data_IF_367818796537
#
_entry.id   IF_367818796537
#
_cell.length_a   1.000
_cell.length_b   1.000
_cell.length_c   1.000
_cell.angle_alpha   90.00
_cell.angle_beta   90.00
_cell.angle_gamma   90.00
#
_symmetry.space_group_name_H-M   'P 1'
#
loop_
_entity.id
_entity.type
_entity.pdbx_description
1 polymer ?
#
# COMPACT_ATOMS: atom_id res chain seq x y z
N UNK A 1 17.32 -1.70 -0.07
CA UNK A 1 16.47 -2.37 1.66
C UNK A 1 15.08 -2.95 0.92
N UNK A 2 15.28 -4.27 0.54
CA UNK A 2 14.15 -5.09 1.01
C UNK A 2 13.18 -4.99 1.28
N UNK A 3 12.16 -4.77 1.54
CA UNK A 3 10.76 -4.95 2.04
C UNK A 3 9.81 -5.61 1.60
N UNK A 4 8.57 -5.96 2.34
CA UNK A 4 7.24 -6.57 2.06
C UNK A 4 6.57 -5.58 1.69
N UNK A 5 5.65 -5.13 0.75
CA UNK A 5 5.11 -4.42 0.09
C UNK A 5 3.60 -4.92 -0.76
N UNK A 6 3.14 -4.49 -1.30
CA UNK A 6 2.06 -4.76 -2.04
C UNK A 6 0.50 -5.70 -1.58
N UNK A 7 0.28 -6.62 -2.17
CA UNK A 7 -0.65 -7.81 -1.71
C UNK A 7 -0.46 -8.49 -0.68
N UNK A 8 1.09 -8.75 -0.56
CA UNK A 8 1.55 -9.68 0.54
C UNK A 8 1.88 -8.80 1.80
N UNK A 9 1.86 -7.07 1.80
CA UNK A 9 1.54 -6.31 3.25
C UNK A 9 -0.08 -5.91 3.32
N UNK A 10 -0.77 -5.87 2.48
CA UNK A 10 -2.26 -5.85 2.25
C UNK A 10 -2.74 -6.84 3.28
N UNK A 11 -2.21 -8.38 3.12
CA UNK A 11 -2.84 -9.21 3.96
C UNK A 11 -2.09 -9.63 5.57
N UNK A 12 -1.00 -8.74 6.15
CA UNK A 12 -0.41 -8.60 7.38
C UNK A 12 -1.69 -7.83 7.93
N UNK A 13 -1.69 -8.02 9.45
CA UNK A 13 -2.12 -7.01 10.11
C UNK A 13 -1.58 -5.64 11.14
N UNK A 14 -2.30 -4.93 10.73
CA UNK A 14 -1.58 -3.50 11.29
C UNK A 14 -1.23 -3.72 12.71
N UNK A 15 -0.48 -2.72 13.33
CA UNK A 15 -0.12 -2.85 14.61
C UNK A 15 -1.12 -3.09 15.72
N UNK A 16 -2.44 -2.51 15.55
CA UNK A 16 -3.61 -3.06 16.56
C UNK A 16 -4.33 -4.14 16.06
N UNK A 17 -3.73 -4.81 15.17
CA UNK A 17 -4.47 -6.22 15.01
C UNK A 17 -5.81 -6.32 14.04
N UNK A 18 -5.90 -4.91 13.48
CA UNK A 18 -6.95 -4.78 11.98
C UNK A 18 -6.25 -5.55 10.99
N UNK A 19 -7.25 -6.35 10.02
CA UNK A 19 -6.47 -6.89 8.80
C UNK A 19 -8.15 -6.30 7.86
N UNK A 20 -7.34 -6.08 6.97
CA UNK A 20 -8.12 -5.93 5.36
C UNK A 20 -7.53 -7.19 4.73
N UNK A 21 -8.69 -8.68 4.91
CA UNK A 21 -8.72 -9.59 4.69
C UNK A 21 -9.13 -9.87 2.69
N UNK A 22 -7.39 -9.28 2.17
CA UNK A 22 -7.16 -9.66 1.14
C UNK A 22 -7.46 -11.31 0.24
N UNK A 23 -7.27 -12.31 1.25
CA UNK A 23 -6.73 -13.40 0.94
C UNK A 23 -5.58 -13.69 1.60
N UNK A 24 -5.13 -14.26 2.65
CA UNK A 24 -3.94 -14.11 3.19
C UNK A 24 -3.43 -15.46 3.32
N UNK A 25 -3.99 -16.77 2.94
CA UNK A 25 -3.94 -18.02 2.41
C UNK A 25 -3.28 -17.83 0.66
N UNK A 26 -3.87 -17.03 -0.01
CA UNK A 26 -2.98 -16.76 -1.31
C UNK A 26 -1.40 -16.26 -1.43
N UNK A 27 -1.52 -15.17 -0.49
CA UNK A 27 -0.13 -14.49 -0.32
C UNK A 27 1.17 -15.16 0.51
N UNK A 28 0.46 -16.51 1.38
CA UNK A 28 1.12 -16.86 2.82
C UNK A 28 1.05 -18.11 2.18
N UNK A 29 0.94 -18.66 1.11
CA UNK A 29 0.83 -20.19 0.93
C UNK A 29 2.40 -20.89 1.25
N UNK A 30 3.56 -19.92 0.75
CA UNK A 30 4.34 -20.75 0.87
C UNK A 30 5.42 -19.28 1.75
N UNK A 31 5.46 -19.20 2.99
CA UNK A 31 5.97 -18.43 3.77
C UNK A 31 7.97 -18.33 3.59
N UNK A 32 8.30 -19.52 3.04
CA UNK A 32 9.79 -19.53 2.85
C UNK A 32 10.34 -18.33 1.73
N UNK A 33 9.04 -17.98 0.95
CA UNK A 33 9.13 -17.33 -0.63
C UNK A 33 8.77 -16.27 -0.88
N UNK A 34 8.42 -15.58 0.22
CA UNK A 34 7.09 -14.23 0.57
C UNK A 34 7.88 -13.36 -0.36
N UNK A 35 7.12 -12.47 -1.30
CA UNK A 35 7.57 -11.76 -2.41
C UNK A 35 7.83 -10.24 -1.45
N UNK A 36 9.01 -9.72 -2.09
CA UNK A 36 9.06 -8.28 -1.58
C UNK A 36 9.88 -7.70 -2.71
N UNK A 37 9.74 -5.87 -2.32
CA UNK A 37 9.78 -4.91 -3.12
C UNK A 37 11.36 -4.13 -2.82
N UNK A 38 11.90 -3.52 -3.92
CA UNK A 38 13.09 -2.67 -3.62
C UNK A 38 12.48 -1.22 -3.46
N UNK A 39 13.58 -0.94 -3.03
CA UNK A 39 13.04 0.34 -2.35
C UNK A 39 13.25 1.86 -3.27
N UNK A 40 11.76 2.38 -3.20
CA UNK A 40 11.49 3.22 -4.38
C UNK A 40 12.23 4.36 -4.24
N UNK A 41 13.06 5.19 -4.87
CA UNK A 41 13.95 6.26 -4.78
C UNK A 41 13.21 7.50 -4.21
N UNK A 42 12.28 7.68 -4.86
CA UNK A 42 10.99 8.92 -5.00
C UNK A 42 10.23 8.93 -3.66
N UNK A 43 9.64 7.60 -2.63
CA UNK A 43 9.36 7.30 -1.57
C UNK A 43 10.19 7.21 -0.65
N UNK A 44 11.38 6.32 -0.57
CA UNK A 44 12.07 5.81 0.19
C UNK A 44 11.64 5.09 1.34
N UNK A 45 11.86 5.48 2.27
CA UNK A 45 11.46 4.92 3.50
C UNK A 45 9.80 5.21 4.12
N UNK A 46 9.00 5.66 3.48
CA UNK A 46 7.75 6.44 3.73
C UNK A 46 6.82 5.07 3.94
N UNK A 47 5.94 5.12 5.01
CA UNK A 47 5.18 3.76 4.96
C UNK A 47 6.01 2.81 5.32
N UNK A 48 7.03 2.37 5.81
CA UNK A 48 7.93 1.27 5.70
C UNK A 48 8.20 1.24 7.84
N UNK A 49 8.13 0.50 7.85
CA UNK A 49 8.32 -0.04 9.65
C UNK A 49 8.72 -1.51 9.43
N UNK A 50 9.85 -1.50 10.38
CA UNK A 50 10.29 -2.97 11.09
C UNK A 50 9.38 -3.38 12.05
N UNK A 51 9.02 -4.23 12.28
CA UNK A 51 7.93 -4.86 13.10
C UNK A 51 8.17 -6.88 12.97
N UNK A 52 7.70 -7.10 14.01
CA UNK A 52 7.58 -8.84 13.63
C UNK A 52 5.88 -9.00 13.10
N UNK A 53 6.33 -10.07 12.37
CA UNK A 53 5.27 -10.67 11.53
C UNK A 53 5.11 -12.21 11.91
N UNK A 54 3.93 -12.20 12.69
CA UNK A 54 3.52 -13.22 13.27
C UNK A 54 3.50 -14.24 12.52
N UNK A 55 3.10 -14.36 11.36
CA UNK A 55 2.90 -15.32 10.34
C UNK A 55 4.04 -16.09 9.65
N UNK A 56 4.82 -14.95 9.63
CA UNK A 56 6.53 -15.65 9.49
C UNK A 56 7.35 -15.84 10.21
N UNK A 57 6.97 -15.39 11.95
CA UNK A 57 7.79 -15.43 12.32
C UNK A 57 8.96 -15.00 12.91
N UNK A 58 8.85 -13.85 12.16
CA UNK A 58 10.41 -13.41 12.31
C UNK A 58 10.04 -11.72 11.59
N UNK A 59 10.58 -10.93 12.51
CA UNK A 59 11.16 -9.43 12.09
C UNK A 59 11.43 -8.95 10.70
N UNK A 60 10.85 -8.25 9.81
CA UNK A 60 10.90 -7.75 8.89
C UNK A 60 10.53 -6.04 8.44
N UNK A 61 11.02 -5.61 7.67
CA UNK A 61 10.17 -4.10 7.46
C UNK A 61 9.12 -4.35 6.24
N UNK A 62 8.07 -3.51 6.66
CA UNK A 62 6.67 -4.01 5.70
C UNK A 62 6.50 -2.30 6.02
N UNK A 63 5.10 -2.39 4.61
CA UNK A 63 5.19 -0.98 4.28
C UNK A 63 3.68 -1.32 5.10
N UNK A 64 2.83 0.03 5.52
CA UNK A 64 1.36 0.32 5.65
C UNK A 64 0.93 -0.01 4.36
N UNK A 65 -0.35 0.27 4.57
CA UNK A 65 -1.75 -0.32 3.42
C UNK A 65 -1.18 1.27 2.60
N UNK A 66 -1.16 2.17 3.06
CA UNK A 66 -1.35 3.53 2.24
C UNK A 66 0.27 3.43 1.03
N UNK A 67 1.09 2.96 1.88
CA UNK A 67 2.47 2.21 1.14
C UNK A 67 2.33 1.47 0.10
N UNK A 68 2.12 0.15 0.82
CA UNK A 68 1.28 -0.82 -0.16
C UNK A 68 0.77 -0.62 -1.33
N UNK A 69 -0.34 -0.17 -1.46
CA UNK A 69 -1.23 0.55 -2.39
C UNK A 69 -0.44 1.28 -3.32
N UNK A 70 0.37 2.12 -2.89
CA UNK A 70 0.79 3.44 -3.45
C UNK A 70 2.05 2.65 -4.53
N UNK A 71 2.46 1.63 -3.45
CA UNK A 71 4.06 0.63 -4.87
C UNK A 71 3.07 -0.39 -5.87
N UNK A 72 1.85 -0.68 -5.54
CA UNK A 72 1.37 -1.40 -6.60
C UNK A 72 0.90 -0.69 -7.57
N UNK A 73 0.18 0.94 -7.47
CA UNK A 73 -0.17 1.62 -8.06
C UNK A 73 1.14 2.21 -9.13
N UNK A 74 2.02 2.24 -8.82
CA UNK A 74 3.10 2.68 -9.30
C UNK A 74 3.85 1.71 -10.40
N UNK A 75 3.68 0.51 -9.65
CA UNK A 75 4.46 -0.54 -10.85
C UNK A 75 2.87 -1.21 -11.97
N UNK A 76 1.64 -0.54 -11.74
CA UNK A 76 0.68 -0.44 -12.44
C UNK A 76 -0.17 -1.90 -12.06
N UNK A 77 0.28 -2.49 -11.06
CA UNK A 77 -0.16 -3.77 -10.74
C UNK A 77 -1.57 -3.11 -10.14
N UNK A 78 -2.80 -2.83 -10.98
CA UNK A 78 -4.17 -1.72 -9.90
C UNK A 78 -5.42 -2.87 -9.91
N UNK A 79 -4.97 -4.02 -10.92
CA UNK A 79 -6.45 -5.35 -10.49
C UNK A 79 -6.58 -6.18 -9.41
N UNK A 80 -7.74 -5.39 -8.54
CA UNK A 80 -8.19 -5.54 -7.71
C UNK A 80 -7.94 -4.37 -6.54
N UNK A 81 -7.79 -2.99 -7.05
CA UNK A 81 -7.82 -1.68 -6.08
C UNK A 81 -9.26 -1.12 -6.15
N UNK A 82 -9.89 -1.53 -6.50
CA UNK A 82 -11.45 -0.98 -6.65
C UNK A 82 -12.02 -0.81 -5.73
N UNK A 83 -12.16 0.36 -5.00
CA UNK A 83 -12.69 0.75 -3.44
C UNK A 83 -11.91 0.31 -2.18
N UNK A 84 -10.66 0.41 -2.86
CA UNK A 84 -9.91 -0.35 -1.39
C UNK A 84 -9.28 0.68 -0.82
N UNK A 85 -9.56 1.91 -0.87
CA UNK A 85 -9.84 2.86 -0.19
C UNK A 85 -10.72 3.38 0.97
N UNK A 86 -11.57 2.91 0.22
CA UNK A 86 -13.04 3.41 1.34
C UNK A 86 -12.94 1.79 2.22
N UNK A 87 -12.37 0.64 1.56
CA UNK A 87 -13.22 -0.62 1.99
C UNK A 87 -11.98 -1.22 3.37
N UNK A 88 -10.65 -0.56 3.15
CA UNK A 88 -9.52 -0.71 4.00
C UNK A 88 -8.84 0.61 4.71
N UNK A 89 -8.88 1.78 4.18
CA UNK A 89 -8.06 2.85 4.50
C UNK A 89 -8.68 3.57 5.32
N UNK A 90 -8.42 3.85 7.03
CA UNK A 90 -8.68 5.32 7.40
C UNK A 90 -8.11 6.28 7.11
N UNK A 91 -8.84 7.79 7.64
CA UNK A 91 -8.56 8.72 7.16
C UNK A 91 -7.14 9.18 6.97
N UNK A 92 -6.14 9.01 7.72
CA UNK A 92 -5.43 9.28 8.09
C UNK A 92 -4.34 8.40 6.86
N UNK A 93 -4.51 7.39 6.40
CA UNK A 93 -4.05 5.99 5.80
C UNK A 93 -4.49 6.54 4.22
N UNK A 94 -5.63 7.30 3.88
CA UNK A 94 -6.36 7.65 2.79
C UNK A 94 -5.07 9.25 2.13
N UNK A 95 -5.05 10.20 3.69
CA UNK A 95 -4.39 11.33 3.74
C UNK A 95 -2.89 10.86 3.00
N UNK A 96 -2.08 9.61 3.43
CA UNK A 96 -0.80 9.20 3.51
C UNK A 96 -1.16 8.83 2.16
N UNK A 97 -1.74 7.91 1.33
CA UNK A 97 -2.00 7.50 0.36
C UNK A 97 -1.77 8.53 -1.05
N UNK A 98 -2.67 9.68 -0.77
CA UNK A 98 -2.90 10.48 -1.77
C UNK A 98 -1.34 11.56 -1.65
N UNK A 99 -0.59 11.61 -0.51
CA UNK A 99 0.58 12.26 -0.82
C UNK A 99 1.42 11.29 -1.20
N UNK A 100 1.62 10.38 -0.93
CA UNK A 100 2.36 9.56 -1.69
C UNK A 100 2.00 9.33 -3.14
N UNK A 101 0.79 9.10 -3.99
CA UNK A 101 0.70 9.25 -5.32
C UNK A 101 0.89 10.60 -5.89
N UNK A 102 0.42 11.37 -5.60
CA UNK A 102 1.54 12.87 -5.81
C UNK A 102 2.83 13.03 -6.19
N UNK A 103 3.45 12.44 -4.99
CA UNK A 103 5.10 12.40 -5.37
C UNK A 103 5.67 11.28 -6.45
N UNK A 104 4.79 10.33 -6.89
CA UNK A 104 5.08 9.69 -7.51
C UNK A 104 4.25 9.41 -8.82
N UNK A 105 3.51 10.79 -9.28
CA UNK A 105 2.61 10.63 -10.30
C UNK A 105 3.12 11.50 -11.52
N UNK A 106 3.65 10.06 -12.69
CA UNK A 106 4.31 10.30 -13.73
C UNK A 106 3.35 9.62 -15.12
N UNK A 107 2.13 9.39 -14.45
CA UNK A 107 1.38 8.65 -15.79
C UNK A 107 -0.33 8.93 -15.39
N UNK A 108 -1.00 9.03 -16.32
CA UNK A 108 -2.31 9.33 -16.59
C UNK A 108 -3.37 8.22 -15.79
N UNK A 109 -2.59 6.71 -15.28
CA UNK A 109 -3.19 5.56 -14.51
C UNK A 109 -2.69 6.07 -13.15
N UNK A 110 -1.90 6.93 -12.67
CA UNK A 110 -1.68 7.14 -11.14
C UNK A 110 -2.82 8.53 -11.15
N UNK A 111 -3.01 9.22 -11.90
CA UNK A 111 -3.98 10.42 -11.89
C UNK A 111 -5.14 10.03 -11.63
N UNK A 112 -5.54 8.92 -13.01
CA UNK A 112 -6.96 8.60 -12.81
C UNK A 112 -7.13 7.42 -11.54
N UNK A 113 -6.06 7.03 -10.79
CA UNK A 113 -6.30 5.93 -9.90
C UNK A 113 -7.07 7.06 -8.71
N UNK A 114 -5.99 8.14 -8.69
CA UNK A 114 -5.92 9.44 -7.33
C UNK A 114 -7.69 10.02 -7.38
N UNK A 115 -8.29 10.25 -8.88
CA UNK A 115 -9.39 10.90 -8.82
C UNK A 115 -10.74 10.01 -8.92
N UNK A 116 -10.56 8.51 -8.94
CA UNK A 116 -11.76 7.70 -8.68
C UNK A 116 -11.53 7.11 -7.36
N UNK A 117 -10.23 6.74 -6.64
CA UNK A 117 -10.53 6.28 -5.34
C UNK A 117 -10.11 7.28 -4.31
N UNK A 118 -9.64 8.22 -4.85
CA UNK A 118 -9.18 9.65 -3.39
C UNK A 118 -10.04 10.91 -3.87
N UNK A 119 -11.33 10.55 -4.31
CA UNK A 119 -12.25 11.57 -5.27
C UNK A 119 -12.18 13.11 -4.44
N UNK A 120 -12.31 13.13 -3.22
CA UNK A 120 -12.58 14.49 -2.40
C UNK A 120 -10.90 14.65 -2.11
N UNK A 121 -10.15 14.27 -2.19
CA UNK A 121 -8.77 14.46 -2.15
C UNK A 121 -7.94 15.92 -3.24
N UNK A 122 -8.55 14.46 -4.21
CA UNK A 122 -8.17 15.01 -5.93
C UNK A 122 -8.86 16.34 -6.04
N UNK A 123 -10.15 16.52 -5.87
CA UNK A 123 -11.24 17.72 -5.99
C UNK A 123 -10.94 19.15 -4.90
N UNK A 124 -10.24 18.88 -3.96
CA UNK A 124 -9.89 19.64 -2.90
C UNK A 124 -8.44 20.24 -3.61
N UNK A 125 -7.89 19.52 -3.90
CA UNK A 125 -5.97 20.25 -4.16
C UNK A 125 -6.20 20.59 -5.68
N UNK A 126 -7.61 20.06 -6.60
CA UNK A 126 -7.77 21.21 -7.34
C UNK A 126 -8.40 22.32 -7.26
N UNK A 127 -8.54 22.94 -6.24
CA UNK A 127 -9.66 24.03 -6.14
C UNK A 127 -8.72 25.37 -5.60
N UNK A 128 -7.17 24.74 -5.62
CA UNK A 128 -6.27 25.96 -5.07
C UNK A 128 -5.69 26.49 -6.36
#
# INVERSE_FOLDING_TARGET
MAYISGWEALNIPRLDGSIADWHPLLYFANKNNIKTYENNEILGSLGIQRRYVKMLDKEEYVANYARAIADLVYKGETAGLKNCVQDYLDDNEESELFNYLKLINKNKKVDDFMKFELTKLYFKDKRC
#
